data_IF_639118061248
#
_entry.id   IF_639118061248
#
_cell.length_a   1.000
_cell.length_b   1.000
_cell.length_c   1.000
_cell.angle_alpha   90.00
_cell.angle_beta   90.00
_cell.angle_gamma   90.00
#
_symmetry.space_group_name_H-M   'P 1'
#
loop_
_entity.id
_entity.type
_entity.pdbx_description
1 polymer ?
#
# COMPACT_ATOMS: atom_id res chain seq x y z
N UNK A 1 -13.95 17.92 5.52
CA UNK A 1 -14.43 18.31 4.50
C UNK A 1 -13.67 19.54 4.01
N UNK A 2 -13.82 20.35 2.85
CA UNK A 2 -12.52 21.17 2.30
C UNK A 2 -12.13 22.09 2.81
N UNK A 3 -12.40 22.93 3.75
CA UNK A 3 -12.28 23.96 4.95
C UNK A 3 -10.87 22.92 5.78
N UNK A 4 -11.34 22.18 6.14
CA UNK A 4 -10.11 21.27 7.09
C UNK A 4 -8.69 20.98 6.41
N UNK A 5 -8.83 20.62 5.09
CA UNK A 5 -7.44 20.83 4.50
C UNK A 5 -6.91 21.89 4.14
N UNK A 6 -7.78 22.91 3.87
CA UNK A 6 -7.44 24.12 3.56
C UNK A 6 -6.08 24.62 4.81
N UNK A 7 -6.75 24.30 6.06
CA UNK A 7 -6.25 24.67 7.41
C UNK A 7 -4.90 23.42 7.72
N UNK A 8 -5.00 22.55 7.29
CA UNK A 8 -4.26 21.61 7.67
C UNK A 8 -2.37 21.90 6.69
N UNK A 9 -3.00 22.63 5.34
CA UNK A 9 -2.10 23.24 4.23
C UNK A 9 -1.40 24.72 4.79
N UNK A 10 -1.76 25.13 5.77
CA UNK A 10 -1.59 26.86 6.46
C UNK A 10 -2.39 28.17 5.43
N UNK A 11 -2.90 27.12 4.61
CA UNK A 11 -3.75 28.29 3.87
C UNK A 11 -4.64 29.31 4.55
N UNK A 12 -5.46 28.49 5.75
CA UNK A 12 -6.91 28.97 5.91
C UNK A 12 -6.45 28.64 8.06
N UNK A 13 -7.34 29.66 8.74
CA UNK A 13 -6.86 29.13 10.44
C UNK A 13 -8.73 29.06 11.06
N UNK A 14 -7.97 27.83 11.37
CA UNK A 14 -9.70 27.38 12.35
C UNK A 14 -9.81 27.72 13.40
N UNK A 15 -10.55 29.16 13.29
CA UNK A 15 -11.34 30.06 14.80
C UNK A 15 -11.77 28.75 15.79
N UNK A 16 -11.86 29.32 17.23
CA UNK A 16 -12.70 28.53 17.97
C UNK A 16 -14.16 28.57 17.66
N UNK A 17 -14.44 29.85 17.29
CA UNK A 17 -16.04 30.07 16.95
C UNK A 17 -16.36 28.94 16.08
N UNK A 18 -15.45 27.78 15.03
CA UNK A 18 -15.59 27.20 13.93
C UNK A 18 -16.01 27.98 12.65
N UNK A 19 -15.64 29.28 12.47
CA UNK A 19 -15.03 29.98 11.47
C UNK A 19 -13.82 29.67 10.72
N UNK A 20 -13.24 29.95 9.38
CA UNK A 20 -12.39 30.28 8.88
C UNK A 20 -11.94 31.23 8.35
N UNK A 21 -10.62 32.12 8.73
CA UNK A 21 -9.34 33.22 8.27
C UNK A 21 -8.73 32.87 7.09
N UNK A 22 -8.50 33.17 6.26
CA UNK A 22 -7.01 32.97 5.32
C UNK A 22 -6.14 33.68 6.04
N UNK A 23 -5.15 33.10 5.59
CA UNK A 23 -3.61 33.48 6.53
C UNK A 23 -2.67 34.40 5.49
N UNK A 24 -2.69 35.67 6.22
CA UNK A 24 -2.16 37.07 5.73
C UNK A 24 -0.79 36.82 4.44
N UNK A 25 0.00 35.20 4.88
CA UNK A 25 1.12 34.76 4.22
C UNK A 25 0.48 33.78 3.34
N UNK A 26 -0.61 33.76 2.78
CA UNK A 26 -1.04 32.39 2.21
C UNK A 26 -0.68 32.59 0.49
N UNK A 27 -0.77 30.62 0.17
CA UNK A 27 -0.21 31.18 -0.90
C UNK A 27 -1.48 31.17 -2.00
N UNK A 28 -0.89 31.87 -3.33
CA UNK A 28 -1.79 32.38 -4.87
C UNK A 28 -2.97 31.23 -4.36
N UNK A 29 -4.15 31.44 -5.26
CA UNK A 29 -5.19 31.16 -5.31
C UNK A 29 -4.79 29.42 -5.55
N UNK A 30 -4.92 29.74 -6.82
CA UNK A 30 -4.62 28.64 -7.68
C UNK A 30 -3.39 27.56 -7.52
N UNK A 31 -1.91 28.33 -6.82
CA UNK A 31 -1.58 27.09 -5.73
C UNK A 31 -2.24 26.56 -4.93
N UNK A 32 -3.06 26.99 -3.97
CA UNK A 32 -3.58 26.81 -2.72
C UNK A 32 -4.38 25.64 -2.98
N UNK A 33 -5.25 25.60 -4.52
CA UNK A 33 -6.58 24.78 -4.51
C UNK A 33 -5.06 23.63 -5.46
N UNK A 34 -3.84 23.51 -5.85
CA UNK A 34 -2.82 22.66 -6.22
C UNK A 34 -2.55 22.11 -5.87
N UNK A 35 -2.41 22.54 -4.12
CA UNK A 35 -2.02 22.04 -2.77
C UNK A 35 -2.95 20.87 -2.00
N UNK A 36 -4.08 22.10 -2.24
CA UNK A 36 -5.03 21.07 -1.50
C UNK A 36 -5.79 19.65 -2.93
N UNK A 37 -5.42 19.55 -3.53
CA UNK A 37 -6.03 18.66 -5.03
C UNK A 37 -4.72 17.80 -4.10
N UNK A 38 -3.49 17.46 -4.59
CA UNK A 38 -2.24 16.77 -4.13
C UNK A 38 -2.20 16.22 -2.88
N UNK A 39 -2.42 17.07 -1.60
CA UNK A 39 -2.96 15.97 -0.21
C UNK A 39 -4.09 15.42 -0.44
N UNK A 40 -5.09 15.46 -0.99
CA UNK A 40 -6.42 14.92 -1.35
C UNK A 40 -6.16 13.74 -1.73
N UNK A 41 -5.48 13.98 -3.26
CA UNK A 41 -4.62 12.82 -3.65
C UNK A 41 -4.17 11.49 -3.01
N UNK A 42 -2.91 12.61 -1.96
CA UNK A 42 -2.24 11.52 -1.23
C UNK A 42 -2.89 10.88 -0.12
N UNK A 43 -4.23 11.69 0.27
CA UNK A 43 -5.20 10.89 1.49
C UNK A 43 -5.60 9.76 0.99
N UNK A 44 -6.52 10.17 -0.27
CA UNK A 44 -7.36 8.64 -1.10
C UNK A 44 -6.28 7.80 -1.11
N UNK A 45 -5.11 7.90 -1.79
CA UNK A 45 -4.24 6.68 -1.97
C UNK A 45 -3.96 6.53 -1.10
N UNK A 46 -3.51 6.77 0.45
CA UNK A 46 -3.25 5.72 1.69
C UNK A 46 -4.73 5.05 2.15
N UNK A 47 -5.79 5.90 2.38
CA UNK A 47 -6.94 5.34 2.49
C UNK A 47 -7.45 3.80 2.19
N UNK A 48 -7.12 3.88 0.64
CA UNK A 48 -7.34 2.81 -0.21
C UNK A 48 -5.96 1.60 -0.13
N UNK A 49 -5.13 2.02 0.08
CA UNK A 49 -3.80 1.04 0.30
C UNK A 49 -4.37 0.93 1.60
N UNK A 50 -4.77 1.37 2.81
CA UNK A 50 -5.29 0.28 4.33
C UNK A 50 -6.41 -0.56 3.86
N UNK A 51 -7.65 -0.07 2.95
CA UNK A 51 -8.41 -0.37 2.21
C UNK A 51 -8.49 -2.03 1.96
N UNK A 52 -7.34 -2.21 0.95
CA UNK A 52 -6.48 -2.95 0.38
C UNK A 52 -5.87 -4.14 0.98
N UNK A 53 -5.33 -3.65 2.34
CA UNK A 53 -4.57 -4.63 3.28
C UNK A 53 -6.00 -5.39 3.98
N UNK A 54 -6.76 -4.71 4.66
CA UNK A 54 -7.95 -5.11 5.50
C UNK A 54 -8.28 -5.83 4.08
N UNK A 55 -8.91 -6.32 3.16
CA UNK A 55 -9.53 -7.14 2.28
C UNK A 55 -8.19 -8.39 2.31
N UNK A 56 -6.83 -8.02 1.99
CA UNK A 56 -5.80 -8.90 1.72
C UNK A 56 -5.56 -9.78 3.04
N UNK A 57 -5.76 -9.30 4.20
CA UNK A 57 -5.92 -9.95 5.46
C UNK A 57 -7.19 -10.86 5.44
N UNK A 58 -8.38 -10.17 5.28
CA UNK A 58 -9.60 -10.90 5.39
C UNK A 58 -9.25 -12.63 4.65
N UNK A 59 -9.19 -11.86 3.18
CA UNK A 59 -9.07 -13.24 2.25
C UNK A 59 -7.95 -14.01 2.13
N UNK A 60 -6.72 -13.60 3.05
CA UNK A 60 -5.78 -14.62 3.06
C UNK A 60 -5.83 -16.33 3.22
N UNK A 61 -5.12 -16.99 2.56
CA UNK A 61 -5.37 -18.55 3.08
C UNK A 61 -3.92 -18.97 3.00
N UNK A 62 -3.40 -18.35 4.14
CA UNK A 62 -2.07 -18.79 4.48
C UNK A 62 -2.06 -17.91 5.91
N UNK A 63 -1.11 -18.16 6.84
CA UNK A 63 -0.74 -17.69 8.31
C UNK A 63 -0.98 -16.14 8.52
N UNK A 64 -1.79 -16.05 9.31
CA UNK A 64 -2.40 -14.45 8.92
C UNK A 64 -1.73 -13.63 10.03
N UNK A 65 -0.66 -14.50 11.04
CA UNK A 65 0.69 -13.34 11.35
C UNK A 65 1.74 -12.85 10.67
N UNK A 66 1.72 -13.95 9.68
CA UNK A 66 2.79 -13.49 8.92
C UNK A 66 2.33 -12.25 7.63
N UNK A 67 0.62 -12.44 7.65
CA UNK A 67 0.93 -11.65 6.27
C UNK A 67 0.70 -9.70 7.51
N UNK A 68 0.17 -9.92 8.67
CA UNK A 68 0.51 -8.93 9.28
C UNK A 68 1.67 -8.15 9.47
N UNK A 69 2.62 -9.19 9.98
CA UNK A 69 3.71 -8.71 10.10
C UNK A 69 4.55 -8.39 8.87
N UNK A 70 4.52 -8.94 7.76
CA UNK A 70 4.94 -8.71 6.07
C UNK A 70 4.33 -6.78 6.21
N UNK A 71 3.48 -6.69 6.17
CA UNK A 71 2.60 -5.34 6.16
C UNK A 71 3.61 -4.23 7.04
N UNK A 72 3.77 -4.56 7.95
CA UNK A 72 4.69 -3.50 9.08
C UNK A 72 6.18 -3.28 8.22
N UNK A 73 6.65 -4.85 7.65
CA UNK A 73 7.71 -4.25 7.39
C UNK A 73 8.59 -5.44 8.05
N UNK A 74 8.01 -6.44 8.67
CA UNK A 74 8.57 -7.41 9.75
C UNK A 74 8.77 -8.98 8.79
N UNK A 75 9.72 -9.16 9.13
CA UNK A 75 9.63 -10.89 7.99
C UNK A 75 9.63 -11.81 9.65
N UNK A 76 8.62 -12.64 9.14
CA UNK A 76 8.28 -13.31 10.09
C UNK A 76 8.39 -15.15 8.85
N UNK A 77 9.26 -15.95 9.00
CA UNK A 77 9.03 -16.74 7.77
C UNK A 77 8.77 -18.32 8.48
N UNK A 78 8.31 -18.33 9.53
CA UNK A 78 8.31 -19.45 10.41
C UNK A 78 6.47 -18.98 10.47
N UNK A 79 5.61 -20.20 10.33
CA UNK A 79 4.06 -20.52 10.57
C UNK A 79 3.91 -20.15 12.26
N UNK A 80 2.90 -19.90 12.35
CA UNK A 80 2.70 -18.90 13.59
C UNK A 80 1.88 -19.56 15.03
N UNK A 81 1.35 -20.81 14.19
CA UNK A 81 1.05 -22.03 15.18
C UNK A 81 -0.26 -21.32 15.37
N UNK A 82 -1.08 -20.06 15.58
CA UNK A 82 -2.22 -19.76 16.89
C UNK A 82 -3.04 -18.83 15.91
N UNK A 83 -3.07 -18.34 14.61
CA UNK A 83 -4.03 -18.00 13.76
C UNK A 83 -5.25 -19.26 13.29
N UNK A 84 -6.21 -18.67 13.30
CA UNK A 84 -7.40 -19.90 12.44
C UNK A 84 -6.73 -20.21 11.12
N UNK A 85 -5.87 -19.94 10.28
CA UNK A 85 -5.54 -20.57 9.17
C UNK A 85 -4.26 -21.86 9.54
N UNK A 86 -3.53 -21.10 10.34
CA UNK A 86 -2.77 -22.15 11.23
C UNK A 86 -3.50 -23.49 11.46
N UNK A 87 -4.49 -22.86 12.97
CA UNK A 87 -5.05 -24.13 13.64
C UNK A 87 -5.84 -24.73 12.63
N UNK A 88 -6.52 -24.65 11.55
CA UNK A 88 -6.83 -25.13 10.01
C UNK A 88 -6.25 -25.88 9.22
N UNK A 89 -4.90 -26.38 9.49
CA UNK A 89 -3.64 -27.05 9.04
C UNK A 89 -3.70 -26.39 7.38
N UNK A 90 -4.41 -25.27 6.68
CA UNK A 90 -4.19 -24.89 5.30
C UNK A 90 -3.11 -24.02 5.57
N UNK A 91 -1.90 -23.25 6.28
CA UNK A 91 -1.21 -22.75 6.43
C UNK A 91 0.27 -23.05 5.37
N UNK A 92 0.68 -22.82 5.00
CA UNK A 92 2.36 -23.13 4.42
C UNK A 92 3.36 -22.50 4.60
N UNK A 93 4.47 -23.23 4.96
CA UNK A 93 6.02 -22.52 5.23
C UNK A 93 6.23 -21.81 3.99
N UNK A 94 6.62 -20.99 3.79
CA UNK A 94 7.03 -20.53 2.45
C UNK A 94 8.89 -20.92 2.12
N UNK A 95 8.90 -22.04 1.35
CA UNK A 95 10.44 -22.61 0.86
C UNK A 95 11.43 -22.09 0.14
N UNK A 96 10.74 -20.57 -0.44
CA UNK A 96 11.77 -20.38 -1.98
C UNK A 96 12.78 -18.88 -1.10
N UNK A 97 13.41 -18.50 -0.82
CA UNK A 97 14.61 -17.55 -0.73
C UNK A 97 14.76 -16.89 -1.67
N UNK A 98 14.12 -17.27 -3.18
CA UNK A 98 13.87 -16.35 -4.08
C UNK A 98 12.94 -15.17 -4.06
N UNK A 99 13.72 -13.99 -3.41
CA UNK A 99 13.00 -12.93 -3.91
C UNK A 99 13.66 -11.21 -4.33
N UNK A 100 13.28 -11.30 -5.62
CA UNK A 100 14.10 -10.65 -6.41
C UNK A 100 13.49 -9.01 -6.58
N UNK A 101 12.38 -9.04 -6.15
CA UNK A 101 11.58 -7.54 -5.84
C UNK A 101 11.56 -7.51 -4.04
N UNK A 102 12.09 -6.41 -3.16
CA UNK A 102 12.01 -6.48 -1.92
C UNK A 102 10.31 -5.72 -1.26
N UNK A 103 10.19 -6.62 -0.16
CA UNK A 103 8.93 -6.16 0.23
C UNK A 103 8.71 -4.77 0.40
N UNK A 104 7.37 -4.56 0.07
CA UNK A 104 6.74 -3.05 0.01
C UNK A 104 7.95 -2.08 -0.94
N UNK A 105 8.29 -2.59 -1.65
CA UNK A 105 9.05 -2.25 -2.85
C UNK A 105 7.93 -1.47 -4.30
N UNK A 106 8.07 -0.38 -5.12
CA UNK A 106 7.63 0.08 -5.93
C UNK A 106 7.93 -0.94 -7.21
N UNK A 107 6.85 -1.26 -8.13
CA UNK A 107 7.02 -2.56 -9.13
C UNK A 107 6.23 -1.97 -10.38
N UNK A 108 6.55 -1.52 -11.81
CA UNK A 108 5.90 -1.55 -12.52
C UNK A 108 4.86 -2.63 -13.96
N UNK A 109 4.26 -2.86 -14.01
CA UNK A 109 3.58 -3.64 -15.18
C UNK A 109 2.81 -3.18 -16.46
N UNK A 110 3.37 -3.69 -17.36
CA UNK A 110 3.13 -2.68 -18.69
C UNK A 110 1.73 -2.68 -18.66
N UNK A 111 0.83 -3.98 -18.36
CA UNK A 111 -0.87 -3.51 -18.52
C UNK A 111 -1.16 -3.39 -17.26
N UNK A 112 -0.96 -3.56 -16.06
CA UNK A 112 -1.63 -2.85 -15.06
C UNK A 112 -0.95 -1.67 -14.27
N UNK A 113 -0.08 -1.01 -14.73
CA UNK A 113 1.05 0.14 -13.90
C UNK A 113 1.60 0.09 -12.83
N UNK A 114 1.86 0.72 -12.42
CA UNK A 114 2.79 1.11 -10.63
C UNK A 114 1.92 -0.13 -9.42
N UNK A 115 2.97 -0.74 -8.77
CA UNK A 115 2.33 -2.05 -7.42
C UNK A 115 3.13 -1.83 -6.88
N UNK A 116 2.85 -1.87 -5.64
CA UNK A 116 3.39 -2.58 -4.34
C UNK A 116 4.00 -4.33 -4.10
N UNK A 117 5.07 -4.86 -3.88
CA UNK A 117 5.19 -5.56 -3.35
C UNK A 117 4.76 -5.66 -2.24
N UNK A 118 3.65 -7.00 -1.70
CA UNK A 118 3.15 -7.17 -0.97
C UNK A 118 3.64 -8.59 0.05
N UNK A 119 4.02 -9.50 -0.69
CA UNK A 119 4.26 -10.47 0.03
C UNK A 119 5.05 -11.31 -1.40
N UNK A 120 5.57 -13.08 -0.85
CA UNK A 120 5.72 -13.90 -1.53
C UNK A 120 4.93 -15.24 -1.10
N UNK A 121 4.60 -15.84 -1.67
CA UNK A 121 4.02 -17.36 -1.46
C UNK A 121 4.63 -18.03 -2.47
N UNK A 122 5.46 -18.76 -1.92
CA UNK A 122 6.32 -19.91 -2.30
C UNK A 122 7.29 -19.44 -3.65
N UNK A 123 6.58 -19.62 -4.83
CA UNK A 123 7.53 -19.51 -5.96
C UNK A 123 6.77 -18.42 -6.63
N UNK A 124 5.87 -17.64 -5.55
CA UNK A 124 5.21 -16.78 -6.20
C UNK A 124 5.49 -15.34 -5.55
N UNK A 125 5.09 -13.86 -6.68
CA UNK A 125 5.14 -12.68 -5.83
C UNK A 125 3.73 -12.19 -6.23
N UNK A 126 3.39 -11.54 -4.92
CA UNK A 126 2.14 -11.16 -4.93
C UNK A 126 1.84 -9.38 -4.90
N UNK A 127 1.42 -8.86 -5.61
CA UNK A 127 1.77 -7.10 -5.96
C UNK A 127 0.42 -6.37 -5.81
N UNK A 128 0.41 -5.67 -5.14
CA UNK A 128 -0.94 -4.41 -4.90
C UNK A 128 -0.90 -3.49 -6.24
N UNK A 129 -1.28 -3.48 -7.47
CA UNK A 129 -1.38 -2.80 -8.31
C UNK A 129 -2.56 -1.30 -8.33
N UNK A 130 -1.61 -0.01 -8.18
CA UNK A 130 -2.33 1.03 -8.43
C UNK A 130 -4.30 0.70 -8.42
N UNK A 131 -4.08 0.45 -9.41
CA UNK A 131 -5.34 0.95 -10.33
C UNK A 131 -6.27 -0.65 -10.79
N UNK A 132 -5.94 -1.73 -10.51
CA UNK A 132 -6.24 -3.33 -10.96
C UNK A 132 -6.09 -4.10 -9.39
N UNK A 133 -6.02 -3.65 -8.83
CA UNK A 133 -5.64 -4.55 -7.50
C UNK A 133 -5.07 -5.44 -7.10
N UNK A 134 -4.84 -6.79 -6.32
CA UNK A 134 -3.78 -7.95 -6.32
C UNK A 134 -4.25 -8.10 -7.25
N UNK A 135 -2.63 -8.97 -7.65
CA UNK A 135 -2.07 -9.78 -8.94
C UNK A 135 -1.21 -10.56 -8.04
N UNK A 136 -1.16 -11.84 -8.32
CA UNK A 136 -0.23 -13.14 -8.11
C UNK A 136 0.71 -13.47 -9.14
N UNK A 137 1.85 -13.05 -9.70
CA UNK A 137 2.81 -13.82 -10.41
C UNK A 137 3.42 -14.92 -10.13
N UNK A 138 3.82 -15.83 -10.92
CA UNK A 138 5.21 -16.84 -10.60
C UNK A 138 6.23 -15.97 -10.91
N UNK A 139 7.22 -15.66 -9.60
CA UNK A 139 8.39 -15.31 -9.47
C UNK A 139 10.06 -15.30 -10.37
N UNK A 140 10.09 -16.61 -10.60
CA UNK A 140 10.15 -16.70 -12.01
C UNK A 140 9.75 -16.18 -13.52
N UNK A 141 8.69 -15.96 -13.86
CA UNK A 141 8.60 -15.81 -14.53
C UNK A 141 8.02 -14.03 -14.88
N UNK A 142 7.98 -13.51 -13.76
CA UNK A 142 7.99 -12.06 -13.48
C UNK A 142 9.82 -11.33 -14.08
N UNK A 143 10.71 -11.73 -13.72
CA UNK A 143 11.88 -11.36 -14.05
C UNK A 143 12.43 -11.90 -14.68
N UNK A 144 12.37 -13.81 -15.60
CA UNK A 144 12.54 -14.20 -16.77
C UNK A 144 11.80 -13.30 -17.96
N UNK A 145 10.97 -12.41 -17.68
CA UNK A 145 9.66 -12.10 -18.74
C UNK A 145 9.89 -10.75 -18.52
N UNK A 146 10.34 -10.23 -17.71
CA UNK A 146 10.22 -8.80 -17.47
C UNK A 146 8.64 -8.53 -17.13
N UNK A 147 8.53 -8.95 -16.33
CA UNK A 147 6.75 -8.74 -16.62
C UNK A 147 6.82 -7.66 -15.06
N UNK A 148 7.64 -7.55 -14.50
CA UNK A 148 8.07 -6.60 -13.13
C UNK A 148 9.18 -5.58 -13.62
N UNK A 149 9.33 -4.55 -13.41
CA UNK A 149 10.20 -3.95 -13.58
C UNK A 149 10.59 -2.83 -11.98
N UNK A 150 11.24 -2.77 -11.41
CA UNK A 150 11.38 -1.87 -10.66
C UNK A 150 11.26 -0.86 -10.70
N UNK A 151 10.68 0.49 -9.78
CA UNK A 151 10.53 1.93 -9.78
C UNK A 151 11.30 2.12 -8.92
N UNK A 152 12.62 2.88 -9.07
CA UNK A 152 13.15 3.70 -8.06
C UNK A 152 12.10 5.30 -7.68
N UNK A 153 12.51 5.13 -6.27
CA UNK A 153 12.35 6.39 -6.22
C UNK A 153 12.88 7.31 -5.83
#
# INVERSE_FOLDING_TARGET
TALNRLSDLGVVEALPTGEFLAVDDAPEKEEAIALALEAQERQQKFERSRLEMMRGYAEVRNCRRQYLLNYFGEEYPQLCENCDNCKAGISRENTSDYQPFPLNGRVAHKEWGEGLVMRYEDDKVVVLFDQVGYKTLETKRAVLFRLLTRVDW
#
